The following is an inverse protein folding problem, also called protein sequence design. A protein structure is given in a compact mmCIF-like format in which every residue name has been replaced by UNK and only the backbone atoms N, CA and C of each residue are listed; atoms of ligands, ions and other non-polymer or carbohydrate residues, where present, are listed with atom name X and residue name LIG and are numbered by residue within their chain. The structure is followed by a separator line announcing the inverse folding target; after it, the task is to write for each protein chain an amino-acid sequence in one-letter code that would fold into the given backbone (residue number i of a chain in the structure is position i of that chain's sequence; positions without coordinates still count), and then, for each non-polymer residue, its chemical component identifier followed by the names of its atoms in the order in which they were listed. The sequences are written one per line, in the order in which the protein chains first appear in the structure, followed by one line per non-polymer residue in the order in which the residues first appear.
data_IF_745957239206
#
_entry.id   IF_745957239206
#
_cell.length_a   1.000
_cell.length_b   1.000
_cell.length_c   1.000
_cell.angle_alpha   90.00
_cell.angle_beta   90.00
_cell.angle_gamma   90.00
#
_symmetry.space_group_name_H-M   'P 1'
#
loop_
_entity.id
_entity.type
_entity.pdbx_description
1 polymer ?
#
# COMPACT_ATOMS: atom_id res chain seq x y z
N UNK A 1 20.52 -24.20 7.00
CA UNK A 1 19.73 -24.42 5.80
C UNK A 1 18.80 -25.57 6.58
N UNK A 2 19.38 -26.76 7.53
CA UNK A 2 19.34 -28.40 7.71
C UNK A 2 18.04 -27.56 8.63
N UNK A 3 18.50 -26.87 10.10
CA UNK A 3 17.39 -26.35 10.97
C UNK A 3 16.78 -25.46 10.35
N UNK A 4 16.28 -24.81 9.36
CA UNK A 4 15.96 -23.94 8.44
C UNK A 4 14.80 -24.90 8.14
N UNK A 5 14.90 -25.70 7.67
CA UNK A 5 14.15 -27.01 6.74
C UNK A 5 13.33 -27.37 7.70
N UNK A 6 14.09 -28.07 8.80
CA UNK A 6 12.78 -28.48 9.49
C UNK A 6 11.92 -27.55 10.68
N UNK A 7 12.64 -26.65 11.02
CA UNK A 7 11.66 -25.42 11.53
C UNK A 7 10.24 -25.08 10.54
N UNK A 8 10.80 -25.44 9.05
CA UNK A 8 9.24 -24.94 8.17
C UNK A 8 8.43 -26.57 8.39
N UNK A 9 9.19 -27.63 8.19
CA UNK A 9 8.36 -28.88 8.28
C UNK A 9 7.34 -29.08 9.65
N UNK A 10 7.95 -28.14 10.71
CA UNK A 10 7.13 -28.14 11.94
C UNK A 10 6.49 -27.04 12.48
N UNK A 11 6.13 -26.14 11.09
CA UNK A 11 5.53 -24.57 11.10
C UNK A 11 6.39 -23.81 12.32
N UNK A 12 7.29 -23.68 12.62
CA UNK A 12 8.36 -22.66 13.54
C UNK A 12 8.66 -21.82 12.97
N UNK A 13 8.64 -20.57 13.82
CA UNK A 13 9.49 -19.38 13.48
C UNK A 13 10.84 -19.31 13.72
N UNK A 14 11.64 -19.36 12.75
CA UNK A 14 12.87 -19.47 13.27
C UNK A 14 13.71 -17.69 12.95
N UNK A 15 14.27 -17.27 13.57
CA UNK A 15 15.44 -16.39 13.43
C UNK A 15 16.79 -16.64 13.84
N UNK A 16 17.35 -15.76 12.52
CA UNK A 16 18.55 -16.51 11.67
C UNK A 16 19.29 -15.48 12.01
N UNK A 17 20.18 -15.91 12.53
CA UNK A 17 21.81 -14.32 12.23
C UNK A 17 22.52 -14.94 11.69
N UNK A 18 23.20 -13.65 10.55
CA UNK A 18 24.44 -14.28 9.55
C UNK A 18 25.20 -13.01 9.46
N UNK A 19 26.40 -12.88 9.39
CA UNK A 19 27.16 -11.86 8.54
C UNK A 19 26.92 -11.87 7.38
N UNK A 20 27.16 -10.72 7.13
CA UNK A 20 26.96 -9.88 5.55
C UNK A 20 27.45 -10.83 4.22
N UNK A 21 26.89 -11.10 3.29
CA UNK A 21 27.63 -12.42 2.28
C UNK A 21 27.75 -13.43 3.04
N UNK A 22 27.03 -14.22 3.56
CA UNK A 22 27.46 -15.60 4.37
C UNK A 22 26.38 -16.00 3.36
N UNK A 23 25.55 -15.84 2.59
CA UNK A 23 24.63 -16.53 1.75
C UNK A 23 23.24 -16.97 2.35
N UNK A 24 23.08 -15.58 3.82
CA UNK A 24 21.83 -15.77 4.67
C UNK A 24 20.77 -16.06 3.88
N UNK A 25 20.24 -15.02 2.63
CA UNK A 25 19.41 -15.15 1.63
C UNK A 25 18.93 -16.67 0.75
N UNK A 26 19.95 -16.90 0.58
CA UNK A 26 19.86 -18.75 0.11
C UNK A 26 19.26 -19.47 0.74
N UNK A 27 20.13 -19.26 2.59
CA UNK A 27 19.82 -20.24 3.53
C UNK A 27 18.77 -20.52 3.97
N UNK A 28 18.02 -19.28 3.35
CA UNK A 28 16.40 -19.20 3.66
C UNK A 28 15.68 -19.58 3.10
N UNK A 29 15.52 -18.86 1.44
CA UNK A 29 15.25 -19.45 0.56
C UNK A 29 15.26 -20.63 0.04
N UNK A 30 16.09 -21.32 -0.36
CA UNK A 30 15.82 -22.65 -1.02
C UNK A 30 15.50 -23.65 0.19
N UNK A 31 15.43 -23.75 1.05
CA UNK A 31 14.10 -24.71 2.04
C UNK A 31 13.07 -24.37 1.79
N UNK A 32 12.79 -22.74 2.26
CA UNK A 32 11.69 -21.92 1.61
C UNK A 32 10.85 -22.24 0.47
N UNK A 33 11.59 -22.64 -0.55
CA UNK A 33 11.16 -22.96 -2.07
C UNK A 33 10.57 -24.56 -2.00
N UNK A 34 11.75 -25.42 -1.52
CA UNK A 34 11.65 -26.64 -1.43
C UNK A 34 10.03 -27.35 -0.48
N UNK A 35 9.95 -26.73 1.09
CA UNK A 35 8.81 -27.24 1.67
C UNK A 35 7.56 -26.36 0.94
N UNK A 36 7.66 -25.38 0.03
CA UNK A 36 6.10 -25.02 -0.44
C UNK A 36 5.88 -25.48 -1.35
N UNK A 37 7.05 -25.99 -2.48
CA UNK A 37 6.54 -26.68 -2.99
C UNK A 37 6.16 -28.37 -3.28
N UNK A 38 6.25 -28.64 -1.78
CA UNK A 38 5.54 -30.41 -1.14
C UNK A 38 4.38 -30.03 -0.62
N UNK A 39 4.16 -28.89 -0.26
CA UNK A 39 3.03 -28.63 0.19
C UNK A 39 2.21 -27.32 0.15
N UNK A 40 2.17 -27.00 -1.37
CA UNK A 40 1.04 -26.38 -2.06
C UNK A 40 1.17 -24.38 -1.78
N UNK A 41 2.65 -24.40 -0.60
CA UNK A 41 2.33 -22.78 -0.51
C UNK A 41 3.46 -21.90 -1.06
N UNK A 42 3.32 -20.88 -1.24
CA UNK A 42 4.27 -19.37 -1.82
C UNK A 42 4.66 -19.02 -0.85
N UNK A 43 5.98 -18.63 -1.14
CA UNK A 43 7.38 -18.24 -0.57
C UNK A 43 6.67 -16.22 -0.90
N UNK A 44 6.83 -15.94 0.47
CA UNK A 44 6.89 -14.15 0.03
C UNK A 44 8.53 -13.70 0.87
N UNK A 45 9.23 -13.32 0.32
CA UNK A 45 10.36 -12.46 0.74
C UNK A 45 10.22 -11.11 0.85
N UNK A 46 9.90 -10.09 1.87
CA UNK A 46 10.21 -8.85 1.85
C UNK A 46 11.29 -8.11 2.14
N UNK A 47 11.65 -7.42 1.72
CA UNK A 47 12.79 -6.65 1.53
C UNK A 47 12.35 -5.13 1.69
N UNK A 48 12.90 -3.96 2.25
CA UNK A 48 12.54 -2.30 2.36
C UNK A 48 14.27 -1.67 1.55
N UNK A 49 14.62 -2.54 1.37
CA UNK A 49 16.49 -1.95 0.66
C UNK A 49 16.51 -2.50 -0.46
N UNK A 50 16.52 -1.56 -2.01
CA UNK A 50 15.93 -2.05 -2.81
C UNK A 50 17.62 -2.31 -3.57
N UNK A 51 18.48 -1.83 -2.93
CA UNK A 51 19.67 -3.05 -3.24
C UNK A 51 19.77 -5.07 -3.06
N UNK A 52 19.36 -5.06 -1.93
CA UNK A 52 19.06 -6.40 -1.23
C UNK A 52 17.59 -7.04 -2.15
N UNK A 53 16.87 -6.14 -2.51
CA UNK A 53 15.67 -6.99 -3.52
C UNK A 53 16.55 -7.37 -5.11
N UNK A 54 17.36 -6.38 -5.65
CA UNK A 54 18.32 -6.56 -6.96
C UNK A 54 19.00 -8.09 -6.39
N UNK A 55 19.71 -8.16 -5.50
CA UNK A 55 20.65 -9.09 -5.18
C UNK A 55 19.72 -10.30 -5.17
N UNK A 56 18.32 -10.34 -4.32
CA UNK A 56 17.75 -11.15 -4.22
C UNK A 56 16.67 -11.60 -5.84
N UNK A 57 16.62 -11.12 -6.76
CA UNK A 57 16.86 -11.17 -8.08
C UNK A 57 17.58 -12.61 -8.35
N UNK A 58 19.25 -11.37 -8.88
CA UNK A 58 19.79 -12.60 -9.44
C UNK A 58 20.22 -13.56 -8.81
N UNK A 59 20.11 -14.07 -7.51
CA UNK A 59 20.28 -15.14 -6.77
C UNK A 59 19.06 -16.14 -7.30
N UNK A 60 17.42 -15.72 -7.25
CA UNK A 60 16.21 -15.94 -8.30
C UNK A 60 16.90 -16.89 -9.28
N UNK A 61 17.09 -15.91 -10.55
CA UNK A 61 17.31 -15.75 -11.63
C UNK A 61 18.57 -17.21 -11.92
N UNK A 62 19.79 -17.60 -10.89
CA UNK A 62 20.44 -18.21 -10.43
C UNK A 62 20.10 -19.84 -9.76
N UNK A 63 19.41 -19.78 -9.31
CA UNK A 63 18.30 -20.93 -8.86
C UNK A 63 17.52 -21.39 -10.19
N UNK A 64 16.84 -20.05 -11.00
CA UNK A 64 16.03 -20.78 -12.03
C UNK A 64 16.85 -21.49 -13.38
N UNK A 65 18.21 -21.41 -13.10
CA UNK A 65 18.51 -22.49 -14.18
C UNK A 65 18.50 -24.22 -13.58
N UNK A 66 18.25 -24.53 -12.37
CA UNK A 66 18.51 -25.64 -11.73
C UNK A 66 17.01 -26.00 -11.28
N UNK A 67 15.93 -25.03 -11.64
CA UNK A 67 14.89 -25.19 -10.83
C UNK A 67 13.77 -24.39 -11.41
N UNK A 68 12.87 -24.69 -12.28
CA UNK A 68 11.95 -23.88 -12.62
C UNK A 68 11.14 -23.10 -11.58
N UNK A 69 11.13 -21.80 -11.14
CA UNK A 69 10.54 -21.13 -10.36
C UNK A 69 10.03 -19.94 -11.06
N UNK A 70 8.45 -19.75 -10.84
CA UNK A 70 7.62 -18.54 -10.91
C UNK A 70 7.83 -17.48 -9.76
N UNK A 71 8.29 -16.23 -10.39
CA UNK A 71 8.38 -15.45 -9.61
C UNK A 71 8.17 -14.21 -10.02
N UNK A 72 7.32 -13.25 -9.30
CA UNK A 72 7.16 -11.92 -9.44
C UNK A 72 7.82 -11.44 -8.42
N UNK A 73 8.03 -9.86 -8.96
CA UNK A 73 8.73 -8.60 -7.71
C UNK A 73 7.70 -7.82 -8.15
N UNK A 74 7.04 -7.31 -6.95
CA UNK A 74 6.26 -6.21 -6.66
C UNK A 74 7.06 -4.75 -5.52
N UNK A 75 6.74 -4.03 -6.44
CA UNK A 75 6.73 -2.51 -5.62
C UNK A 75 5.70 -1.99 -6.17
N UNK A 76 5.91 -0.94 -4.99
CA UNK A 76 4.85 -0.04 -5.02
C UNK A 76 4.05 0.44 -6.24
N UNK A 77 2.77 0.90 -6.85
CA UNK A 77 2.24 1.02 -8.05
C UNK A 77 2.99 2.40 -8.90
N UNK A 78 3.16 3.07 -8.45
CA UNK A 78 3.41 4.48 -9.19
C UNK A 78 4.88 4.86 -9.71
N UNK A 79 5.63 3.14 -9.21
CA UNK A 79 6.61 2.94 -9.98
C UNK A 79 6.89 1.85 -11.44
N UNK A 80 5.26 1.34 -11.52
CA UNK A 80 5.16 0.61 -12.53
C UNK A 80 3.89 0.90 -13.64
N UNK A 81 3.24 1.77 -12.53
CA UNK A 81 1.65 2.71 -13.52
C UNK A 81 1.99 3.26 -14.66
N UNK A 82 1.83 2.97 -15.83
CA UNK A 82 1.87 4.34 -17.20
C UNK A 82 1.50 5.52 -16.42
N UNK A 83 0.46 5.59 -16.05
CA UNK A 83 -0.62 6.69 -15.81
C UNK A 83 -0.48 7.40 -14.64
N UNK A 84 0.79 6.49 -13.89
CA UNK A 84 1.37 7.48 -12.40
C UNK A 84 0.27 7.54 -11.44
N UNK A 85 -0.72 7.10 -11.66
CA UNK A 85 -2.11 6.66 -10.68
C UNK A 85 -1.54 6.06 -9.27
N UNK A 86 -2.36 6.72 -8.20
CA UNK A 86 -2.07 5.84 -6.97
C UNK A 86 -3.23 5.12 -6.74
N UNK A 87 -3.30 3.88 -5.87
CA UNK A 87 -4.18 3.06 -5.90
C UNK A 87 -5.50 3.07 -5.84
N UNK A 88 -5.79 4.66 -5.40
CA UNK A 88 -7.38 4.86 -5.50
C UNK A 88 -7.93 5.40 -6.65
N UNK A 89 -7.30 6.31 -7.23
CA UNK A 89 -7.28 6.53 -8.71
C UNK A 89 -7.44 5.73 -9.34
N UNK A 90 -6.61 4.75 -9.86
CA UNK A 90 -6.90 3.33 -10.21
C UNK A 90 -7.56 2.34 -10.12
N UNK A 91 -8.14 2.21 -8.93
CA UNK A 91 -9.30 1.29 -8.52
C UNK A 91 -10.50 1.94 -9.41
N UNK A 92 -10.64 3.21 -8.98
CA UNK A 92 -11.83 4.16 -9.95
C UNK A 92 -11.39 3.75 -11.47
N UNK A 93 -10.57 4.17 -12.00
CA UNK A 93 -10.33 3.70 -13.25
C UNK A 93 -10.31 2.86 -14.00
N UNK A 94 -10.19 1.07 -13.17
CA UNK A 94 -10.52 -0.34 -13.26
C UNK A 94 -11.85 -0.36 -13.46
N UNK A 95 -12.55 0.25 -12.55
CA UNK A 95 -14.04 0.04 -12.12
C UNK A 95 -14.69 0.81 -13.98
N UNK A 96 -14.51 1.89 -14.25
CA UNK A 96 -14.80 2.36 -15.12
C UNK A 96 -14.18 1.57 -16.00
N UNK A 97 -12.78 1.41 -16.41
CA UNK A 97 -12.83 0.10 -17.69
C UNK A 97 -13.40 -0.96 -17.73
N UNK A 98 -14.18 -1.46 -16.43
CA UNK A 98 -15.06 -2.90 -16.86
C UNK A 98 -16.15 -2.71 -17.65
N UNK A 99 -16.94 -1.42 -16.72
CA UNK A 99 -17.97 -1.19 -17.36
C UNK A 99 -18.03 -0.88 -18.73
N UNK A 100 -16.65 0.08 -19.19
CA UNK A 100 -16.73 0.91 -20.43
C UNK A 100 -16.46 -0.71 -21.09
N UNK A 101 -15.62 -1.41 -20.97
CA UNK A 101 -15.85 -3.28 -21.73
C UNK A 101 -16.85 -3.63 -22.28
N UNK A 102 -17.87 -3.75 -20.87
CA UNK A 102 -19.25 -4.45 -20.70
C UNK A 102 -20.52 -3.23 -21.74
N UNK A 103 -20.06 -2.56 -21.78
CA UNK A 103 -21.32 -1.25 -22.48
C UNK A 103 -20.99 -1.35 -24.22
N UNK A 104 -19.17 -1.70 -24.15
CA UNK A 104 -19.12 -1.65 -25.60
C UNK A 104 -19.25 -3.22 -26.19
N UNK A 105 -19.20 -4.70 -25.43
CA UNK A 105 -19.57 -5.37 -25.34
C UNK A 105 -21.14 -6.17 -26.18
N UNK A 106 -22.20 -5.16 -25.62
CA UNK A 106 -23.74 -4.87 -25.13
C UNK A 106 -24.35 -4.27 -26.40
N UNK A 107 -22.92 -3.46 -27.34
CA UNK A 107 -23.79 -2.14 -27.80
C UNK A 107 -24.56 -1.28 -27.22
N UNK A 108 -24.14 -0.97 -25.71
CA UNK A 108 -25.64 -0.07 -25.17
C UNK A 108 -24.83 1.29 -24.87
N UNK A 109 -25.74 2.01 -24.72
CA UNK A 109 -25.53 3.44 -23.96
C UNK A 109 -24.47 4.72 -24.66
N UNK A 110 -24.31 4.70 -25.77
CA UNK A 110 -23.23 5.01 -26.74
C UNK A 110 -22.97 6.83 -26.08
N UNK A 111 -23.88 7.23 -25.10
CA UNK A 111 -23.41 8.27 -24.84
C UNK A 111 -22.73 8.28 -23.30
N UNK A 112 -22.63 7.09 -22.73
CA UNK A 112 -22.16 6.55 -21.58
C UNK A 112 -20.80 5.96 -21.55
N UNK A 113 -20.63 5.51 -22.85
CA UNK A 113 -18.98 5.07 -23.51
C UNK A 113 -18.40 6.09 -23.47
N UNK A 114 -19.32 7.44 -24.22
CA UNK A 114 -17.93 8.50 -24.64
C UNK A 114 -17.31 9.21 -22.95
N UNK A 115 -18.49 9.35 -21.92
CA UNK A 115 -17.34 9.71 -20.74
C UNK A 115 -16.90 8.73 -20.69
N UNK A 116 -17.10 7.47 -20.06
CA UNK A 116 -16.06 6.46 -19.86
C UNK A 116 -14.72 6.48 -20.56
N UNK A 117 -14.70 6.57 -21.71
CA UNK A 117 -13.19 6.41 -22.36
C UNK A 117 -12.35 7.49 -21.63
N UNK A 118 -12.76 8.66 -21.44
CA UNK A 118 -11.93 9.65 -20.87
C UNK A 118 -11.43 9.32 -19.54
N UNK A 119 -12.24 8.53 -18.56
CA UNK A 119 -11.91 8.58 -17.35
C UNK A 119 -12.20 6.63 -16.95
N UNK A 120 -11.25 5.84 -18.16
CA UNK A 120 -10.90 4.57 -18.16
C UNK A 120 -9.58 4.32 -18.31
N UNK A 121 -8.95 3.43 -17.75
CA UNK A 121 -7.48 3.39 -17.74
C UNK A 121 -7.63 2.34 -19.10
N UNK A 122 -6.57 3.55 -20.00
CA UNK A 122 -6.19 2.38 -21.42
C UNK A 122 -5.46 1.25 -21.60
N UNK A 123 -4.52 1.38 -20.63
CA UNK A 123 -3.81 -0.22 -20.44
C UNK A 123 -4.47 -1.33 -19.96
N UNK A 124 -5.42 -1.08 -19.12
CA UNK A 124 -5.98 -2.13 -18.59
C UNK A 124 -7.22 -2.36 -19.73
N UNK A 125 -7.83 -1.30 -20.21
CA UNK A 125 -8.41 -2.26 -21.22
C UNK A 125 -7.92 -2.64 -22.25
N UNK A 126 -6.74 -2.33 -22.88
CA UNK A 126 -6.21 -2.59 -24.00
C UNK A 126 -5.80 -4.61 -23.29
N UNK A 127 -5.30 -4.96 -21.40
CA UNK A 127 -5.03 -6.52 -21.52
C UNK A 127 -6.45 -7.05 -21.30
N UNK A 128 -7.34 -6.37 -21.58
CA UNK A 128 -8.74 -7.00 -21.11
C UNK A 128 -9.25 -7.77 -22.91
N UNK A 129 -8.88 -6.96 -24.09
CA UNK A 129 -9.22 -6.96 -24.77
C UNK A 129 -7.99 -8.25 -25.81
N UNK A 130 -6.58 -7.81 -25.19
CA UNK A 130 -5.26 -8.68 -26.40
C UNK A 130 -5.07 -10.19 -25.33
N UNK A 131 -4.30 -10.42 -26.59
CA UNK A 131 -4.07 -11.85 -25.56
C UNK A 131 -2.65 -11.18 -25.05
N UNK A 132 -2.51 -12.00 -24.09
CA UNK A 132 -1.55 -10.98 -23.08
C UNK A 132 -0.43 -12.71 -22.33
N UNK A 133 -0.36 -13.94 -23.53
CA UNK A 133 0.10 -15.25 -23.51
C UNK A 133 1.92 -15.27 -23.31
N UNK A 134 2.21 -14.15 -24.12
CA UNK A 134 3.39 -14.04 -24.63
C UNK A 134 4.26 -13.02 -23.62
N UNK A 135 3.37 -12.32 -22.98
CA UNK A 135 3.87 -11.81 -21.87
C UNK A 135 4.25 -12.71 -20.58
N UNK A 136 3.46 -13.58 -20.05
CA UNK A 136 3.22 -14.42 -18.98
C UNK A 136 4.29 -15.26 -19.38
N UNK A 137 4.33 -16.20 -20.44
CA UNK A 137 5.69 -16.55 -21.14
C UNK A 137 7.02 -16.35 -20.80
N UNK A 138 7.53 -14.65 -21.20
CA UNK A 138 8.55 -13.84 -21.03
C UNK A 138 8.17 -13.35 -19.70
N UNK A 139 7.53 -13.40 -18.86
CA UNK A 139 7.47 -12.88 -17.07
C UNK A 139 8.28 -14.32 -17.18
N UNK A 140 7.77 -15.40 -16.62
CA UNK A 140 7.85 -16.82 -15.99
C UNK A 140 8.99 -17.51 -16.77
N UNK A 141 9.74 -17.24 -18.05
CA UNK A 141 11.06 -17.20 -18.49
C UNK A 141 12.26 -17.37 -17.69
N UNK A 142 12.46 -16.12 -16.85
CA UNK A 142 13.36 -15.71 -16.39
C UNK A 142 12.65 -14.76 -14.65
N UNK A 143 13.45 -14.45 -13.86
CA UNK A 143 12.84 -13.72 -12.77
C UNK A 143 13.12 -12.19 -13.13
N UNK A 144 12.10 -11.24 -13.07
CA UNK A 144 12.06 -10.12 -14.01
C UNK A 144 12.44 -8.87 -12.44
N UNK A 145 12.32 -7.78 -13.11
CA UNK A 145 12.99 -6.79 -12.39
C UNK A 145 11.65 -5.45 -12.38
N UNK A 146 10.89 -4.86 -11.19
CA UNK A 146 9.94 -3.98 -11.18
C UNK A 146 9.95 -3.63 -12.78
N UNK A 147 11.48 -2.58 -13.21
CA UNK A 147 11.78 -1.55 -13.97
C UNK A 147 11.54 -2.75 -15.66
N UNK A 148 12.04 -3.67 -15.83
CA UNK A 148 11.73 -4.81 -16.83
C UNK A 148 10.71 -5.04 -16.94
N UNK A 149 9.83 -5.29 -15.96
CA UNK A 149 8.28 -5.12 -16.06
C UNK A 149 7.20 -3.97 -16.98
N UNK A 150 7.79 -3.06 -16.61
CA UNK A 150 7.34 -1.45 -16.44
C UNK A 150 7.74 -1.11 -17.88
N UNK A 151 8.98 -1.10 -18.40
CA UNK A 151 9.48 -1.26 -19.38
C UNK A 151 8.82 -1.77 -20.89
N UNK A 152 8.94 -3.30 -20.38
CA UNK A 152 7.93 -4.46 -21.48
C UNK A 152 6.65 -3.60 -22.09
N UNK A 153 6.10 -3.56 -20.95
CA UNK A 153 4.59 -3.89 -20.47
C UNK A 153 4.38 -2.28 -21.78
N UNK A 154 4.58 -1.31 -20.95
CA UNK A 154 4.74 -0.08 -21.55
C UNK A 154 4.90 -0.05 -23.12
N UNK A 155 6.12 -0.37 -23.03
CA UNK A 155 6.35 -0.52 -25.08
C UNK A 155 4.99 -1.49 -25.65
N UNK A 156 4.50 -2.49 -25.12
CA UNK A 156 2.72 -3.18 -25.80
C UNK A 156 1.83 -2.17 -25.34
N UNK A 157 2.01 -0.95 -24.88
CA UNK A 157 0.58 -0.21 -24.44
C UNK A 157 -0.46 -0.68 -23.34
N UNK A 158 0.59 -1.45 -22.40
CA UNK A 158 -0.44 -2.30 -21.43
C UNK A 158 0.21 -2.21 -20.03
N UNK A 159 -0.48 -2.61 -18.92
CA UNK A 159 0.01 -1.79 -17.68
C UNK A 159 0.70 -3.07 -16.82
N UNK A 160 1.87 -2.89 -16.73
CA UNK A 160 2.86 -4.02 -16.09
C UNK A 160 2.20 -4.60 -14.70
N UNK A 161 1.97 -3.40 -13.78
CA UNK A 161 1.16 -3.66 -12.35
C UNK A 161 0.19 -4.38 -13.04
N UNK A 162 -0.86 -3.94 -13.66
CA UNK A 162 -2.19 -5.33 -13.86
C UNK A 162 -1.91 -6.28 -13.82
N UNK A 163 -0.97 -6.80 -14.75
CA UNK A 163 -0.92 -7.67 -16.01
C UNK A 163 -0.06 -8.72 -14.19
N UNK A 164 0.80 -8.12 -13.74
CA UNK A 164 1.93 -8.94 -12.61
C UNK A 164 0.48 -9.29 -11.81
N UNK A 165 -0.73 -8.37 -10.89
CA UNK A 165 -1.57 -8.56 -10.22
C UNK A 165 -2.81 -10.20 -11.18
N UNK A 166 -2.66 -10.31 -11.99
CA UNK A 166 -3.34 -11.39 -12.72
C UNK A 166 -2.66 -12.00 -12.99
N UNK A 167 -1.52 -12.25 -12.83
CA UNK A 167 -0.25 -13.42 -12.77
C UNK A 167 0.04 -14.18 -11.32
N UNK A 168 -0.63 -13.85 -10.16
CA UNK A 168 0.06 -13.89 -9.39
C UNK A 168 -0.71 -15.51 -8.62
N UNK A 169 -1.66 -15.79 -9.52
CA UNK A 169 -2.28 -17.06 -9.48
C UNK A 169 -1.33 -17.71 -9.58
N UNK A 170 -1.06 -19.28 -8.73
CA UNK A 170 0.02 -20.52 -8.78
C UNK A 170 1.43 -19.99 -9.13
N UNK A 171 1.67 -18.59 -8.56
CA UNK A 171 3.44 -18.23 -7.99
C UNK A 171 3.75 -18.81 -6.91
N UNK A 172 5.38 -19.08 -6.90
CA UNK A 172 6.12 -20.38 -6.07
C UNK A 172 6.82 -19.49 -5.22
N UNK A 173 6.96 -17.95 -5.86
CA UNK A 173 8.08 -16.51 -5.12
C UNK A 173 7.43 -15.29 -5.09
N UNK A 174 7.19 -14.18 -4.36
CA UNK A 174 6.92 -13.37 -4.67
C UNK A 174 8.22 -12.34 -3.49
N UNK A 175 8.69 -11.55 -4.47
CA UNK A 175 9.43 -10.48 -3.59
C UNK A 175 8.71 -8.81 -3.28
N UNK A 176 8.97 -8.76 -2.09
CA UNK A 176 8.02 -7.59 -1.88
C UNK A 176 8.57 -6.60 -1.04
N UNK A 177 7.50 -5.34 -0.73
CA UNK A 177 8.38 -4.97 0.63
C UNK A 177 7.51 -4.90 1.60
N UNK A 178 7.85 -4.71 3.03
CA UNK A 178 6.99 -4.93 3.99
C UNK A 178 6.00 -4.34 4.33
N UNK A 179 5.58 -3.09 3.60
CA UNK A 179 4.24 -2.83 3.50
C UNK A 179 2.87 -3.67 2.72
N UNK A 180 3.74 -4.81 2.16
CA UNK A 180 2.46 -5.67 1.80
C UNK A 180 2.30 -6.46 2.22
N UNK A 181 2.88 -6.67 3.44
CA UNK A 181 2.53 -7.53 5.15
C UNK A 181 2.17 -7.44 6.11
N UNK A 182 2.53 -5.67 6.31
CA UNK A 182 2.67 -5.19 7.50
C UNK A 182 1.18 -4.69 7.75
N UNK A 183 0.80 -4.52 6.26
CA UNK A 183 -0.31 -3.22 6.06
C UNK A 183 -2.06 -4.44 6.01
N UNK A 184 -2.85 -4.47 6.87
CA UNK A 184 -3.83 -5.08 6.95
C UNK A 184 -4.66 -5.63 5.25
N UNK A 185 -4.66 -3.85 4.88
CA UNK A 185 -5.61 -3.99 3.88
C UNK A 185 -5.29 -4.34 2.80
N UNK A 186 -3.59 -4.21 2.51
CA UNK A 186 -2.88 -4.06 1.29
C UNK A 186 -2.57 -5.61 1.70
N UNK A 187 -2.25 -6.62 2.55
CA UNK A 187 -2.44 -7.95 2.44
C UNK A 187 -3.31 -8.89 2.33
N UNK A 188 -4.68 -7.92 2.83
CA UNK A 188 -5.83 -8.79 2.61
C UNK A 188 -6.12 -8.89 0.79
N UNK A 189 -6.06 -7.68 0.22
CA UNK A 189 -5.63 -7.47 -1.19
C UNK A 189 -4.53 -8.50 -1.35
N UNK A 190 -3.35 -8.69 -1.31
CA UNK A 190 -2.43 -9.48 -1.90
C UNK A 190 -2.82 -10.85 -1.50
N UNK A 191 -2.97 -11.31 -0.80
CA UNK A 191 -3.68 -12.74 -0.09
C UNK A 191 -4.70 -13.01 -1.60
N UNK A 192 -5.65 -12.40 -1.65
CA UNK A 192 -6.48 -12.53 -2.58
C UNK A 192 -6.25 -12.46 -4.28
N UNK A 193 -5.14 -12.09 -4.57
CA UNK A 193 -4.43 -11.49 -5.63
C UNK A 193 -3.62 -13.32 -6.29
N UNK A 194 -3.48 -13.65 -5.13
CA UNK A 194 -2.72 -14.63 -4.54
C UNK A 194 -3.46 -16.31 -4.73
N UNK A 195 -4.74 -16.04 -4.33
CA UNK A 195 -5.72 -17.41 -4.30
C UNK A 195 -5.50 -18.15 -3.05
N UNK A 196 -4.41 -17.10 -1.93
CA UNK A 196 -4.22 -18.49 -1.02
C UNK A 196 -4.89 -17.45 0.80
N UNK A 197 -4.87 -18.29 1.37
CA UNK A 197 -4.96 -17.81 3.09
C UNK A 197 -3.08 -17.54 3.43
N UNK A 198 -3.46 -16.89 4.71
CA UNK A 198 -2.14 -16.77 5.01
C UNK A 198 -1.49 -18.03 5.96
N UNK A 199 -2.16 -19.09 5.69
CA UNK A 199 -0.99 -20.82 6.12
C UNK A 199 -0.40 -21.18 5.43
N UNK A 200 -0.90 -20.69 3.65
CA UNK A 200 -0.61 -21.05 2.83
C UNK A 200 0.79 -19.92 2.43
N UNK A 201 1.50 -19.44 3.25
CA UNK A 201 2.66 -18.86 3.49
C UNK A 201 3.60 -19.10 3.69
N UNK A 202 4.83 -19.36 3.11
CA UNK A 202 6.23 -19.00 3.72
C UNK A 202 6.49 -17.40 3.61
N UNK A 203 6.49 -16.90 5.11
CA UNK A 203 7.04 -15.41 5.02
C UNK A 203 8.27 -15.50 4.94
N UNK A 204 9.20 -14.74 4.29
CA UNK A 204 10.57 -14.43 5.24
C UNK A 204 10.72 -12.63 4.92
N UNK A 205 11.39 -12.56 6.10
CA UNK A 205 11.50 -10.88 6.40
C UNK A 205 12.64 -10.77 6.24
N UNK A 206 13.45 -9.77 5.49
CA UNK A 206 15.23 -9.47 5.11
C UNK A 206 15.45 -8.71 6.03
N UNK A 207 16.46 -8.61 6.46
CA UNK A 207 16.91 -7.57 7.59
C UNK A 207 15.92 -7.30 8.33
N UNK A 208 15.58 -8.21 9.55
CA UNK A 208 14.78 -8.19 10.10
C UNK A 208 14.74 -7.09 11.31
N UNK A 209 15.75 -6.80 11.76
CA UNK A 209 15.73 -5.91 12.64
C UNK A 209 15.01 -4.65 12.21
N UNK A 210 14.40 -4.10 10.84
CA UNK A 210 13.80 -3.40 10.36
C UNK A 210 12.12 -3.49 10.80
N UNK A 211 11.81 -4.63 11.41
CA UNK A 211 10.56 -5.20 11.25
C UNK A 211 9.65 -4.09 12.45
N UNK A 212 10.41 -3.91 13.80
CA UNK A 212 10.21 -3.01 14.55
C UNK A 212 9.62 -1.49 13.65
N UNK A 213 10.40 -1.20 13.52
CA UNK A 213 10.26 0.69 13.19
C UNK A 213 8.93 0.45 12.00
N UNK A 214 9.36 -0.09 11.09
CA UNK A 214 8.27 -0.25 9.97
C UNK A 214 6.96 -0.59 10.71
N UNK A 215 6.62 -1.86 11.99
CA UNK A 215 5.36 -1.98 11.90
C UNK A 215 4.80 -0.93 12.68
N UNK A 216 5.49 0.24 13.70
CA UNK A 216 5.52 0.95 14.23
C UNK A 216 4.73 2.42 13.21
N UNK A 217 5.42 2.26 11.86
CA UNK A 217 5.65 3.44 10.70
C UNK A 217 3.94 2.97 10.34
N UNK A 218 3.48 1.76 9.83
CA UNK A 218 2.33 1.75 9.63
C UNK A 218 1.21 1.79 11.03
N UNK A 219 1.17 1.26 12.22
CA UNK A 219 0.49 1.48 13.51
C UNK A 219 0.19 3.35 13.65
N UNK A 220 1.18 4.08 12.85
CA UNK A 220 1.00 5.74 13.22
C UNK A 220 0.05 6.35 12.35
N UNK A 221 -0.20 7.04 12.51
CA UNK A 221 -0.82 7.83 11.50
C UNK A 221 -0.49 9.97 12.33
N UNK A 222 -0.18 10.34 10.88
CA UNK A 222 0.54 11.81 11.75
C UNK A 222 -0.69 12.65 11.14
N UNK A 223 -1.09 13.15 11.73
CA UNK A 223 -1.97 14.97 11.11
C UNK A 223 -1.54 16.24 11.92
N UNK A 224 -1.26 16.71 11.06
CA UNK A 224 -0.50 17.91 10.55
C UNK A 224 -1.74 19.09 10.87
N UNK A 225 -0.82 20.20 11.70
CA UNK A 225 -2.32 21.73 11.31
C UNK A 225 -2.68 21.71 10.11
N UNK A 226 -1.81 22.06 8.99
CA UNK A 226 -2.66 22.10 7.59
C UNK A 226 -3.40 21.25 6.89
N UNK A 227 -3.39 19.44 7.60
CA UNK A 227 -3.98 18.76 6.96
C UNK A 227 -5.64 19.19 7.51
N UNK A 228 -6.00 19.64 9.31
CA UNK A 228 -6.98 20.06 9.56
C UNK A 228 -7.73 21.46 8.58
N UNK A 229 -6.48 22.22 8.56
CA UNK A 229 -6.62 23.76 7.61
C UNK A 229 -7.55 23.44 6.52
N UNK A 230 -6.94 22.26 5.90
CA UNK A 230 -7.69 22.28 4.14
C UNK A 230 -9.06 21.24 4.61
N UNK A 231 -9.41 20.61 5.96
CA UNK A 231 -10.48 20.15 5.92
C UNK A 231 -11.50 21.23 6.52
N UNK A 232 -11.19 22.24 6.89
CA UNK A 232 -12.18 23.15 7.20
C UNK A 232 -12.33 24.10 6.22
N UNK A 233 -11.46 24.00 5.68
CA UNK A 233 -11.75 25.10 3.96
C UNK A 233 -12.62 24.10 2.78
N UNK A 234 -12.50 22.42 2.72
CA UNK A 234 -13.02 22.05 2.40
C UNK A 234 -14.66 22.28 2.87
N UNK A 235 -14.99 22.11 3.79
CA UNK A 235 -16.55 22.55 4.41
C UNK A 235 -16.75 24.11 4.49
N UNK A 236 -15.58 24.94 4.24
CA UNK A 236 -16.15 26.24 3.49
C UNK A 236 -17.64 26.71 2.45
N UNK A 237 -17.63 25.27 1.56
CA UNK A 237 -18.95 25.39 0.73
C UNK A 237 -19.81 24.23 0.61
N UNK A 238 -19.76 23.83 1.88
CA UNK A 238 -20.88 22.52 2.67
C UNK A 238 -21.89 23.18 3.09
N UNK A 239 -22.85 23.28 3.07
CA UNK A 239 -24.19 24.40 3.70
C UNK A 239 -24.51 22.72 4.99
N UNK A 240 -25.06 23.41 6.11
CA UNK A 240 -25.25 23.03 7.32
C UNK A 240 -24.22 21.56 7.96
N UNK A 241 -22.93 22.24 7.95
CA UNK A 241 -21.49 21.99 8.58
C UNK A 241 -21.34 22.33 9.85
N UNK A 242 -21.72 23.03 10.14
CA UNK A 242 -21.14 24.01 11.37
C UNK A 242 -20.34 23.45 12.57
N UNK A 243 -20.95 22.54 13.11
CA UNK A 243 -20.64 21.54 14.16
C UNK A 243 -19.74 21.04 13.53
N UNK A 244 -19.37 20.22 12.91
CA UNK A 244 -17.76 19.60 12.46
C UNK A 244 -16.99 20.69 11.84
N UNK A 245 -17.09 21.47 11.19
CA UNK A 245 -16.39 22.85 11.23
C UNK A 245 -15.86 23.18 12.85
N UNK A 246 -16.97 23.52 13.49
CA UNK A 246 -16.44 23.96 15.19
C UNK A 246 -15.66 23.06 15.89
N UNK A 247 -16.13 21.65 15.64
CA UNK A 247 -14.85 20.42 15.73
C UNK A 247 -13.65 20.46 15.51
N UNK A 248 -13.62 20.73 14.67
CA UNK A 248 -11.94 21.26 13.41
C UNK A 248 -11.39 22.00 13.77
N UNK A 249 -12.03 23.54 14.36
CA UNK A 249 -11.15 24.21 15.07
C UNK A 249 -11.12 24.30 16.30
N UNK A 250 -11.75 23.53 17.39
CA UNK A 250 -11.41 23.21 18.40
C UNK A 250 -10.70 22.30 18.48
N UNK A 251 -10.23 20.93 17.34
CA UNK A 251 -9.03 20.46 17.55
C UNK A 251 -7.89 21.20 17.29
N UNK A 252 -7.94 22.05 16.23
CA UNK A 252 -6.50 22.64 15.55
C UNK A 252 -6.20 23.55 17.01
N UNK A 253 -7.05 24.24 17.79
CA UNK A 253 -6.60 25.30 18.16
C UNK A 253 -6.01 24.50 19.70
N UNK A 254 -7.06 23.14 20.60
CA UNK A 254 -6.31 22.63 20.94
C UNK A 254 -5.34 22.06 21.42
N UNK A 255 -4.50 21.61 19.61
CA UNK A 255 -3.39 21.05 18.89
C UNK A 255 -2.22 22.10 19.60
N UNK A 256 -2.64 22.88 19.11
CA UNK A 256 -1.63 24.52 18.84
C UNK A 256 -1.30 24.42 20.59
N UNK A 257 -2.64 24.91 21.21
CA UNK A 257 -2.28 25.07 22.99
C UNK A 257 -1.53 24.33 23.47
N UNK A 258 -1.17 22.72 22.92
CA UNK A 258 -0.57 21.63 23.75
C UNK A 258 0.95 22.07 23.52
N UNK A 259 1.17 21.58 22.26
CA UNK A 259 2.49 21.84 21.95
C UNK A 259 3.50 23.51 22.19
N UNK A 260 2.52 24.66 22.23
CA UNK A 260 2.90 25.57 22.99
C UNK A 260 3.50 25.54 24.02
N UNK A 261 2.47 25.01 25.13
CA UNK A 261 2.57 25.16 26.75
C UNK A 261 3.99 23.96 26.44
N UNK A 262 4.80 23.46 25.79
CA UNK A 262 5.47 22.55 26.46
C UNK A 262 6.73 23.41 26.02
N UNK A 263 6.83 24.52 24.99
CA UNK A 263 7.85 25.57 24.48
C UNK A 263 8.22 26.10 25.71
N UNK A 264 10.10 25.97 25.70
CA UNK A 264 10.44 27.01 26.53
C UNK A 264 10.53 28.21 25.88
N UNK A 265 10.81 29.33 26.64
CA UNK A 265 10.50 31.04 26.17
C UNK A 265 12.25 30.95 25.14
N UNK A 266 11.70 31.65 23.87
CA UNK A 266 12.00 31.41 22.80
C UNK A 266 12.52 30.81 21.69
N UNK A 267 11.99 29.27 22.35
CA UNK A 267 12.00 28.45 21.75
C UNK A 267 11.52 28.03 20.25
N UNK A 268 10.14 28.69 20.02
CA UNK A 268 9.30 28.78 19.21
C UNK A 268 9.84 29.24 18.16
N UNK A 269 11.03 30.21 18.24
CA UNK A 269 11.41 30.97 17.49
C UNK A 269 12.60 30.68 16.73
N UNK A 270 12.98 29.23 16.96
CA UNK A 270 14.33 28.69 17.31
C UNK A 270 14.10 27.73 16.41
N UNK A 271 12.83 27.15 16.12
CA UNK A 271 12.30 26.43 15.16
C UNK A 271 12.53 26.40 13.72
N UNK A 272 13.72 26.12 13.30
CA UNK A 272 13.72 26.21 11.93
C UNK A 272 14.50 25.00 11.10
N UNK A 273 15.51 24.41 10.52
CA UNK A 273 15.46 23.69 9.82
C UNK A 273 15.94 22.48 11.33
N UNK A 274 16.46 22.76 12.26
CA UNK A 274 16.38 21.76 13.23
C UNK A 274 15.08 21.93 14.24
N UNK A 275 14.85 20.98 14.04
CA UNK A 275 13.51 20.63 15.13
C UNK A 275 13.48 19.13 15.56
N UNK A 276 12.94 18.61 16.60
CA UNK A 276 12.92 17.64 17.19
C UNK A 276 12.03 17.06 17.82
N UNK A 277 11.61 15.80 18.04
CA UNK A 277 10.39 15.10 18.55
C UNK A 277 9.82 15.86 19.79
N UNK A 278 8.92 16.53 20.03
CA UNK A 278 8.38 16.89 21.40
C UNK A 278 7.09 16.22 21.88
N UNK A 279 7.69 15.39 22.84
CA UNK A 279 6.79 14.53 23.78
C UNK A 279 5.57 15.47 24.51
N UNK A 280 4.36 15.47 23.94
CA UNK A 280 3.12 15.79 24.47
C UNK A 280 2.37 14.84 25.43
N UNK A 281 2.96 13.75 25.60
CA UNK A 281 2.06 12.55 26.84
C UNK A 281 2.74 13.00 28.08
N UNK A 282 1.56 12.52 29.26
CA UNK A 282 2.56 12.93 30.20
C UNK A 282 3.22 11.45 30.47
N UNK A 283 4.74 11.67 31.15
CA UNK A 283 5.63 10.88 31.44
C UNK A 283 4.91 9.26 32.28
N UNK A 284 3.48 10.18 33.33
CA UNK A 284 3.30 9.43 34.33
C UNK A 284 2.14 8.44 33.66
N UNK A 285 1.14 9.14 33.02
CA UNK A 285 -0.27 9.19 32.68
C UNK A 285 -0.34 8.39 31.35
N UNK A 286 -1.12 7.56 31.24
CA UNK A 286 -1.50 7.19 29.83
C UNK A 286 -2.70 8.26 29.27
N UNK A 287 -2.97 9.18 29.48
CA UNK A 287 -3.71 10.42 28.83
C UNK A 287 -2.39 11.04 28.30
N UNK A 288 -2.97 12.04 27.02
CA UNK A 288 -1.89 13.00 27.26
C UNK A 288 -2.94 14.14 27.17
N UNK A 289 -2.50 15.35 27.09
CA UNK A 289 -2.74 16.73 27.49
C UNK A 289 -3.38 17.05 26.05
N UNK A 290 -3.20 16.67 24.67
CA UNK A 290 -3.95 17.28 23.89
C UNK A 290 -6.17 16.23 24.28
N UNK A 291 -5.91 15.32 24.69
CA UNK A 291 -6.97 14.41 24.96
C UNK A 291 -7.91 15.34 25.85
N UNK A 292 -6.88 15.69 27.11
CA UNK A 292 -8.04 16.38 28.03
C UNK A 292 -8.01 17.89 27.83
N UNK A 293 -7.47 18.10 26.62
CA UNK A 293 -8.03 19.70 26.26
C UNK A 293 -9.12 19.92 25.56
N UNK A 294 -8.95 18.80 24.66
CA UNK A 294 -10.12 18.77 23.82
C UNK A 294 -11.59 17.81 24.61
N UNK A 295 -11.11 17.07 25.53
CA UNK A 295 -12.53 16.56 26.54
C UNK A 295 -13.11 17.75 27.28
N UNK A 296 -12.25 18.54 28.04
CA UNK A 296 -12.60 19.78 28.75
C UNK A 296 -13.66 20.83 28.02
N UNK A 297 -12.92 21.01 26.29
CA UNK A 297 -13.63 21.80 25.85
C UNK A 297 -15.07 21.62 24.82
N UNK A 298 -15.42 19.73 24.02
CA UNK A 298 -16.29 19.66 23.31
C UNK A 298 -17.03 18.30 23.89
N UNK A 299 -17.87 19.49 25.04
CA UNK A 299 -19.10 18.28 25.74
C UNK A 299 -19.17 17.28 24.24
N UNK A 300 -19.72 15.66 24.96
CA UNK A 300 -19.96 14.81 23.80
C UNK A 300 -19.24 15.03 22.50
N UNK A 301 -17.88 14.92 22.52
CA UNK A 301 -16.60 14.87 21.18
C UNK A 301 -16.94 13.70 20.47
N UNK A 302 -17.29 12.46 21.06
CA UNK A 302 -17.96 11.52 20.15
C UNK A 302 -19.04 11.39 19.32
N UNK A 303 -20.29 11.75 19.75
CA UNK A 303 -21.16 12.17 18.46
C UNK A 303 -20.64 13.13 17.25
N UNK A 304 -19.46 14.47 18.53
CA UNK A 304 -19.19 14.78 17.07
C UNK A 304 -18.25 14.65 15.96
N UNK A 305 -17.86 13.44 16.57
CA UNK A 305 -16.62 12.64 16.25
C UNK A 305 -17.25 11.62 14.80
N UNK A 306 -18.31 11.16 15.17
CA UNK A 306 -19.45 10.37 14.65
C UNK A 306 -19.85 11.45 13.34
N UNK A 307 -20.37 12.25 13.19
CA UNK A 307 -21.09 13.21 12.81
C UNK A 307 -19.31 13.57 11.85
N UNK A 308 -18.98 13.96 12.32
CA UNK A 308 -17.26 14.46 11.12
C UNK A 308 -17.32 13.07 10.40
N UNK A 309 -16.93 11.83 11.17
CA UNK A 309 -16.75 10.89 10.26
C UNK A 309 -17.85 10.45 9.19
N UNK A 310 -19.06 10.68 9.49
CA UNK A 310 -20.22 10.12 8.24
C UNK A 310 -20.12 11.59 7.37
N UNK A 311 -20.07 12.51 7.80
CA UNK A 311 -19.79 13.48 6.38
C UNK A 311 -18.45 13.50 5.48
N UNK A 312 -17.52 13.24 6.48
CA UNK A 312 -16.26 13.02 5.25
C UNK A 312 -16.40 11.65 4.31
N UNK A 313 -17.36 10.45 4.85
CA UNK A 313 -17.98 9.41 4.27
C UNK A 313 -18.47 9.89 2.80
N UNK A 314 -19.48 10.42 3.02
CA UNK A 314 -20.34 11.24 2.13
C UNK A 314 -19.62 12.35 1.34
N UNK A 315 -19.02 13.06 1.29
CA UNK A 315 -17.70 13.72 0.54
C UNK A 315 -16.66 12.83 -0.14
N UNK A 316 -15.86 11.95 0.55
CA UNK A 316 -15.73 11.16 0.03
C UNK A 316 -16.24 10.30 -1.76
N UNK A 317 -17.73 10.21 -1.08
CA UNK A 317 -18.48 9.40 -2.10
C UNK A 317 -18.59 10.45 -3.11
N UNK A 318 -19.27 11.67 -2.70
CA UNK A 318 -19.08 12.31 -3.85
C UNK A 318 -18.14 12.63 -4.44
N UNK A 319 -16.76 12.81 -4.06
CA UNK A 319 -15.72 13.03 -4.75
C UNK A 319 -15.68 12.00 -5.77
N UNK A 320 -15.57 10.59 -5.08
CA UNK A 320 -15.68 9.79 -6.00
C UNK A 320 -16.46 9.42 -7.43
N UNK A 321 -17.62 9.64 -7.44
CA UNK A 321 -18.49 9.79 -8.08
C UNK A 321 -18.04 11.10 -8.91
N UNK A 322 -18.15 11.95 -8.87
CA UNK A 322 -18.00 13.56 -9.39
C UNK A 322 -17.01 12.89 -10.71
N UNK A 323 -15.56 12.36 -9.88
CA UNK A 323 -14.43 11.94 -10.61
C UNK A 323 -14.83 10.87 -11.61
N UNK A 324 -15.38 9.76 -11.50
CA UNK A 324 -15.80 8.42 -12.08
C UNK A 324 -16.42 9.13 -13.43
N UNK A 325 -17.70 10.31 -13.44
CA UNK A 325 -18.33 10.71 -14.19
C UNK A 325 -17.97 12.26 -15.23
N UNK A 326 -16.45 12.22 -14.10
CA UNK A 326 -15.65 13.24 -15.37
C UNK A 326 -16.00 14.60 -15.06
N UNK A 327 -16.76 15.18 -14.10
CA UNK A 327 -17.19 16.27 -13.57
C UNK A 327 -16.22 16.73 -12.59
N UNK A 328 -15.26 16.24 -11.84
CA UNK A 328 -13.44 16.54 -11.12
C UNK A 328 -12.83 15.92 -11.89
N UNK A 329 -11.54 16.31 -12.25
CA UNK A 329 -10.39 16.08 -12.86
C UNK A 329 -9.29 14.82 -11.49
N UNK A 330 -9.73 16.06 -10.21
CA UNK A 330 -9.12 15.47 -9.12
C UNK A 330 -10.22 14.82 -8.05
N UNK A 331 -9.69 13.80 -7.66
CA UNK A 331 -10.26 12.66 -6.34
C UNK A 331 -9.68 13.58 -5.50
#
# INVERSE_FOLDING_TARGET
MSEIYRALLDERIVLFEGACGTGKTLSALVPSLHVAKNNDKTVLIATNVHQQMLQFIDEARELRKATTIHAIVLKGKLHMCPLEKDYEECDLLRENTYELIELEQLQADAERMKTLRKRSCEYLAKILQADVTEFYHWLFSGVRTPEEVHEHATGDGTCGYELLKRGMRDIDLVVCNYHHLLDPDILAKFLAWLGCELSDIIAIFDEAHNIESAARSHASLTLTERFIERAMNELSGVSEEEDVYTLLRMLKDALRETYESRFSFGEKERIGTEWHDLRIRDPTSTEDLLSERLLQRIPDINALVEKAYVLGKELDSMYRNQYKEGTSDIL
#
